data_IF_708948141677
#
_entry.id   IF_708948141677
#
_cell.length_a   1.000
_cell.length_b   1.000
_cell.length_c   1.000
_cell.angle_alpha   90.00
_cell.angle_beta   90.00
_cell.angle_gamma   90.00
#
_symmetry.space_group_name_H-M   'P 1'
#
loop_
_entity.id
_entity.type
_entity.pdbx_description
1 polymer ?
#
# COMPACT_ATOMS: atom_id res chain seq x y z
N UNK A 1 15.91 10.11 -24.90
CA UNK A 1 14.81 8.87 -25.02
C UNK A 1 14.69 8.19 -23.69
N UNK A 2 13.45 8.90 -22.80
CA UNK A 2 13.10 7.53 -21.65
C UNK A 2 12.58 6.76 -22.04
N UNK A 3 13.68 5.70 -21.23
CA UNK A 3 12.79 4.24 -21.51
C UNK A 3 11.69 4.04 -20.70
N UNK A 4 11.27 4.84 -19.92
CA UNK A 4 10.47 4.99 -18.50
C UNK A 4 9.55 6.08 -18.36
N UNK A 5 8.30 5.76 -17.81
CA UNK A 5 7.15 6.71 -17.60
C UNK A 5 6.81 6.50 -16.26
N UNK A 6 6.85 6.93 -15.15
CA UNK A 6 6.33 6.66 -14.04
C UNK A 6 5.30 7.62 -13.43
N UNK A 7 4.06 7.17 -13.21
CA UNK A 7 2.90 8.17 -13.04
C UNK A 7 2.14 7.81 -11.46
N UNK A 8 2.13 8.98 -11.03
CA UNK A 8 1.16 8.69 -9.77
C UNK A 8 -0.41 8.34 -9.65
N UNK A 9 -0.94 7.54 -9.12
CA UNK A 9 -2.46 7.49 -9.18
C UNK A 9 -2.84 8.47 -8.59
N UNK A 10 -2.71 8.69 -7.11
CA UNK A 10 -3.30 9.44 -6.26
C UNK A 10 -3.10 10.79 -6.24
N UNK A 11 -4.09 11.15 -7.76
CA UNK A 11 -4.24 13.02 -7.12
C UNK A 11 -3.48 13.60 -8.63
N UNK A 12 -2.63 12.54 -9.45
CA UNK A 12 -2.30 12.78 -10.58
C UNK A 12 -2.74 12.20 -11.71
N UNK A 13 -2.87 10.63 -12.14
CA UNK A 13 -3.11 10.26 -13.27
C UNK A 13 -4.74 10.31 -13.87
N UNK A 14 -5.74 9.61 -12.16
CA UNK A 14 -7.10 9.75 -12.48
C UNK A 14 -7.66 11.40 -12.04
N UNK A 15 -8.66 11.23 -13.09
CA UNK A 15 -9.84 12.66 -12.90
C UNK A 15 -10.29 12.54 -11.01
N UNK A 16 -10.98 13.57 -10.73
CA UNK A 16 -12.13 13.42 -9.60
C UNK A 16 -13.10 12.09 -9.27
N UNK A 17 -13.36 11.51 -10.62
CA UNK A 17 -14.13 10.55 -10.43
C UNK A 17 -13.31 9.31 -10.68
N UNK A 18 -11.83 9.17 -10.01
CA UNK A 18 -11.25 7.71 -9.92
C UNK A 18 -10.57 7.29 -11.71
N UNK A 19 -10.98 7.84 -12.72
CA UNK A 19 -11.07 7.16 -13.97
C UNK A 19 -9.41 7.75 -14.66
N UNK A 20 -8.93 6.85 -15.73
CA UNK A 20 -7.98 7.20 -16.87
C UNK A 20 -8.90 7.56 -17.88
N UNK A 21 -8.83 8.73 -18.49
CA UNK A 21 -9.40 9.65 -19.25
C UNK A 21 -8.71 8.94 -20.85
N UNK A 22 -9.99 8.83 -21.75
CA UNK A 22 -9.63 7.82 -23.20
C UNK A 22 -8.29 8.99 -23.76
N UNK A 23 -8.20 10.22 -23.33
CA UNK A 23 -7.20 10.74 -23.70
C UNK A 23 -5.68 10.51 -23.61
N UNK A 24 -5.51 10.72 -22.23
CA UNK A 24 -4.69 10.13 -21.29
C UNK A 24 -4.32 8.63 -21.42
N UNK A 25 -5.15 7.75 -21.18
CA UNK A 25 -5.05 5.87 -21.75
C UNK A 25 -4.49 6.01 -23.37
N UNK A 26 -5.12 6.26 -24.36
CA UNK A 26 -4.55 6.47 -25.77
C UNK A 26 -3.21 6.71 -25.85
N UNK A 27 -2.57 7.96 -24.79
CA UNK A 27 -1.27 8.85 -25.33
C UNK A 27 -0.03 7.98 -24.38
N UNK A 28 -0.73 6.63 -23.40
CA UNK A 28 -0.19 6.10 -22.47
C UNK A 28 -0.11 4.61 -23.57
N UNK A 29 -1.09 4.44 -24.13
CA UNK A 29 -1.21 3.10 -25.21
C UNK A 29 0.08 3.15 -26.55
N UNK A 30 0.06 4.47 -26.92
CA UNK A 30 0.94 5.12 -27.77
C UNK A 30 2.22 5.30 -27.50
N UNK A 31 2.78 5.58 -26.17
CA UNK A 31 4.08 5.31 -25.67
C UNK A 31 4.79 4.25 -25.45
N UNK A 32 3.92 3.31 -25.04
CA UNK A 32 3.99 2.01 -24.55
C UNK A 32 4.18 1.11 -26.30
N UNK A 33 3.69 1.35 -27.32
CA UNK A 33 4.14 0.34 -28.11
C UNK A 33 5.24 1.09 -28.93
N UNK A 34 5.48 2.51 -28.70
CA UNK A 34 7.26 2.89 -28.80
C UNK A 34 8.40 2.24 -27.60
N UNK A 35 8.08 1.38 -27.22
CA UNK A 35 8.82 0.64 -26.14
C UNK A 35 9.42 1.47 -25.12
N UNK A 36 8.39 2.00 -24.71
CA UNK A 36 8.48 3.08 -23.36
C UNK A 36 7.88 2.34 -22.23
N UNK A 37 8.48 1.96 -21.26
CA UNK A 37 7.85 1.37 -20.02
C UNK A 37 6.87 2.38 -19.24
N UNK A 38 5.79 1.69 -18.85
CA UNK A 38 5.03 2.97 -18.19
C UNK A 38 4.69 2.65 -16.61
N UNK A 39 4.64 2.61 -15.60
CA UNK A 39 5.12 2.35 -13.93
C UNK A 39 3.75 3.25 -13.68
N UNK A 40 2.94 2.43 -12.56
CA UNK A 40 2.14 2.89 -12.21
C UNK A 40 2.68 2.89 -10.65
N UNK A 41 2.42 4.11 -9.98
CA UNK A 41 3.13 4.43 -8.65
C UNK A 41 1.99 4.80 -7.86
N UNK A 42 1.94 4.33 -6.61
CA UNK A 42 1.00 4.46 -5.68
C UNK A 42 1.03 4.22 -4.49
N UNK A 43 0.50 4.47 -3.27
CA UNK A 43 0.28 4.13 -2.01
C UNK A 43 -0.64 3.03 -1.95
N UNK A 44 -1.20 2.80 -2.64
CA UNK A 44 -2.38 1.58 -2.33
C UNK A 44 -1.39 0.15 -2.90
N UNK A 45 -1.85 -0.77 -2.36
CA UNK A 45 -1.97 -2.19 -2.38
C UNK A 45 -1.73 -2.70 -3.98
N UNK A 46 -0.91 -3.65 -4.11
CA UNK A 46 -1.25 -4.17 -5.74
C UNK A 46 -2.58 -4.06 -6.26
N UNK A 47 -3.59 -4.68 -5.70
CA UNK A 47 -4.76 -4.80 -6.10
C UNK A 47 -5.55 -3.64 -6.67
N UNK A 48 -5.09 -2.73 -5.91
CA UNK A 48 -5.78 -1.35 -6.01
C UNK A 48 -5.37 -0.81 -7.05
N UNK A 49 -4.32 -1.03 -7.95
CA UNK A 49 -3.95 -0.47 -9.16
C UNK A 49 -4.16 -1.81 -10.05
N UNK A 50 -5.14 -2.62 -10.23
CA UNK A 50 -5.30 -3.95 -11.19
C UNK A 50 -6.46 -2.71 -12.30
N UNK A 51 -7.36 -2.03 -11.65
CA UNK A 51 -8.19 -1.27 -12.76
C UNK A 51 -7.45 -0.76 -13.73
N UNK A 52 -6.58 -0.22 -13.35
CA UNK A 52 -5.50 1.21 -14.28
C UNK A 52 -4.65 0.74 -14.58
N UNK A 53 -3.84 -0.75 -14.12
CA UNK A 53 -3.18 -1.64 -15.01
C UNK A 53 -3.64 -2.23 -15.94
N UNK A 54 -4.75 -3.10 -16.34
CA UNK A 54 -5.63 -3.31 -17.11
C UNK A 54 -6.14 -2.43 -18.28
N UNK A 55 -6.35 -0.99 -17.71
CA UNK A 55 -6.89 -0.14 -18.85
C UNK A 55 -6.07 0.26 -19.41
N UNK A 56 -4.51 0.28 -19.04
CA UNK A 56 -3.58 0.70 -19.89
C UNK A 56 -2.51 -0.24 -20.59
N UNK A 57 -3.22 -1.67 -20.27
CA UNK A 57 -2.54 -3.17 -20.64
C UNK A 57 -1.24 -2.96 -20.61
N UNK A 58 -1.03 -2.97 -19.23
CA UNK A 58 0.44 -2.93 -18.72
C UNK A 58 1.30 -4.26 -19.08
N UNK A 59 0.06 -5.52 -18.62
CA UNK A 59 0.86 -6.89 -19.05
C UNK A 59 1.31 -7.17 -19.99
N UNK A 60 0.43 -6.51 -21.13
CA UNK A 60 1.32 -6.39 -22.68
C UNK A 60 2.44 -5.85 -23.25
N UNK A 61 2.83 -4.99 -22.22
CA UNK A 61 3.49 -3.15 -22.90
C UNK A 61 4.72 -3.85 -21.32
N UNK A 62 5.02 -4.81 -20.84
CA UNK A 62 6.30 -4.74 -19.80
C UNK A 62 5.57 -3.55 -18.30
N UNK A 63 4.86 -2.97 -18.70
CA UNK A 63 4.43 -2.04 -17.55
C UNK A 63 4.77 -2.59 -16.08
N UNK A 64 5.57 -1.59 -14.70
CA UNK A 64 5.21 -2.36 -13.91
C UNK A 64 4.01 -1.47 -13.14
N UNK A 65 3.98 -1.99 -11.53
CA UNK A 65 2.74 -2.23 -10.31
C UNK A 65 4.29 -1.26 -9.45
N UNK A 66 4.06 -0.10 -9.13
CA UNK A 66 4.84 -0.01 -7.69
C UNK A 66 4.28 0.76 -6.91
N UNK A 67 3.82 -0.65 -6.02
CA UNK A 67 2.49 -0.01 -4.44
C UNK A 67 3.11 0.03 -3.26
N UNK A 68 2.07 0.29 -2.53
CA UNK A 68 2.75 0.59 -0.98
C UNK A 68 3.84 1.33 -0.98
N UNK A 69 3.30 2.66 -1.42
CA UNK A 69 4.13 3.85 -1.54
C UNK A 69 6.29 3.58 -1.89
N UNK A 70 5.52 2.54 -2.85
CA UNK A 70 7.57 1.91 -3.20
C UNK A 70 7.89 1.00 -2.82
N UNK A 71 7.68 0.42 -1.72
CA UNK A 71 7.45 -0.78 -0.85
C UNK A 71 7.52 -2.17 -2.12
N UNK A 72 6.91 -1.90 -2.60
CA UNK A 72 6.88 -3.05 -4.06
C UNK A 72 6.61 -3.10 -5.67
N UNK A 73 7.93 -3.47 -6.43
CA UNK A 73 7.53 -3.53 -7.89
C UNK A 73 7.13 -4.83 -8.08
N UNK A 74 5.94 -4.51 -9.40
CA UNK A 74 5.78 -5.77 -9.46
C UNK A 74 5.64 -5.85 -11.44
N UNK A 75 6.06 -6.81 -11.83
CA UNK A 75 6.05 -6.66 -13.33
C UNK A 75 4.78 -7.07 -14.09
N UNK A 76 3.98 -6.37 -14.19
CA UNK A 76 2.65 -6.66 -14.77
C UNK A 76 2.16 -7.92 -15.67
N UNK A 77 3.43 -8.08 -16.45
CA UNK A 77 3.29 -9.08 -17.69
C UNK A 77 3.30 -10.61 -17.36
N UNK A 78 4.43 -10.45 -16.34
CA UNK A 78 4.51 -11.98 -15.23
C UNK A 78 4.06 -11.56 -13.74
N UNK A 79 3.32 -10.92 -13.16
CA UNK A 79 2.72 -11.14 -11.87
C UNK A 79 4.34 -11.12 -11.21
N UNK A 80 5.89 -11.24 -11.16
CA UNK A 80 7.02 -11.40 -10.45
C UNK A 80 6.93 -9.96 -9.50
N UNK A 81 7.12 -10.24 -8.48
CA UNK A 81 8.03 -9.42 -7.34
C UNK A 81 9.24 -9.05 -7.93
N UNK A 82 9.88 -7.66 -8.57
CA UNK A 82 10.60 -7.56 -9.03
C UNK A 82 11.55 -7.15 -7.57
N UNK A 83 10.88 -5.91 -6.13
CA UNK A 83 11.41 -5.50 -5.32
C UNK A 83 10.57 -5.98 -4.63
N UNK A 84 10.88 -5.82 -3.49
CA UNK A 84 9.83 -6.10 -1.95
C UNK A 84 10.48 -5.84 -1.07
N UNK A 85 10.13 -4.81 -0.37
CA UNK A 85 10.61 -4.01 1.20
C UNK A 85 9.96 -4.37 2.17
N UNK A 86 10.35 -5.49 2.48
CA UNK A 86 8.98 -5.81 4.17
C UNK A 86 9.49 -5.47 5.15
N UNK A 87 8.87 -5.74 6.03
CA UNK A 87 8.80 -5.47 7.58
C UNK A 87 9.50 -7.23 7.82
N UNK A 88 10.35 -7.13 8.48
CA UNK A 88 10.25 -9.02 9.17
C UNK A 88 9.86 -9.19 9.59
N UNK A 89 9.39 -11.11 9.98
CA UNK A 89 8.35 -10.81 10.22
C UNK A 89 8.00 -10.86 12.07
N UNK A 90 9.53 -10.86 12.80
CA UNK A 90 9.86 -10.68 14.05
C UNK A 90 9.37 -9.05 14.64
N UNK A 91 10.02 -8.58 13.66
CA UNK A 91 9.82 -7.01 14.06
C UNK A 91 7.84 -6.48 13.99
N UNK A 92 7.58 -7.20 13.02
CA UNK A 92 6.18 -7.20 12.74
C UNK A 92 5.02 -7.58 13.39
N UNK A 93 5.23 -8.97 14.16
CA UNK A 93 4.70 -9.58 15.09
C UNK A 93 5.01 -8.67 16.95
N UNK A 94 6.28 -8.14 17.24
CA UNK A 94 6.48 -7.43 17.87
C UNK A 94 5.72 -6.26 17.86
N UNK A 95 6.03 -5.54 16.90
CA UNK A 95 4.81 -4.21 16.24
C UNK A 95 3.44 -4.41 16.69
N UNK A 96 2.59 -5.26 16.30
CA UNK A 96 1.38 -5.87 16.31
C UNK A 96 1.07 -6.22 17.90
N UNK A 97 1.89 -6.61 18.61
CA UNK A 97 1.78 -7.00 20.24
C UNK A 97 1.81 -5.45 20.81
N UNK A 98 2.64 -4.44 20.21
CA UNK A 98 2.73 -3.29 20.88
C UNK A 98 1.65 -2.65 20.83
N UNK A 99 0.87 -2.62 19.73
CA UNK A 99 -0.36 -1.76 19.31
C UNK A 99 -1.48 -2.84 20.11
N UNK A 100 -1.47 -3.15 20.78
CA UNK A 100 -2.69 -4.09 21.58
C UNK A 100 -2.13 -3.15 23.02
N UNK A 101 -1.30 -2.20 23.55
CA UNK A 101 -1.66 -1.21 24.52
C UNK A 101 -3.07 -0.30 24.13
N UNK A 102 -3.36 -0.41 22.99
CA UNK A 102 -4.43 0.82 22.66
C UNK A 102 -5.41 -0.17 21.84
N UNK A 103 -6.50 -0.35 22.96
CA UNK A 103 -7.50 -1.36 22.18
C UNK A 103 -8.88 -0.65 21.74
N UNK A 104 -8.36 1.13 21.07
CA UNK A 104 -9.39 1.85 20.51
C UNK A 104 -8.50 2.18 18.94
N UNK A 105 -7.47 1.73 18.74
CA UNK A 105 -6.72 1.91 17.53
C UNK A 105 -7.34 0.27 16.92
N UNK A 106 -7.09 0.78 15.29
CA UNK A 106 -7.34 -0.50 14.91
C UNK A 106 -6.42 -0.65 13.55
N UNK A 107 -5.70 -1.58 14.06
CA UNK A 107 -4.59 -2.61 12.56
C UNK A 107 -4.96 -2.86 11.78
N UNK A 108 -4.61 -3.03 10.85
CA UNK A 108 -4.63 -3.31 9.60
C UNK A 108 -3.34 -4.01 8.70
N UNK A 109 -3.44 -4.95 8.76
CA UNK A 109 -2.46 -5.45 7.95
C UNK A 109 -2.65 -6.34 7.10
N UNK A 110 -2.48 -6.51 5.30
CA UNK A 110 -2.77 -7.39 4.67
C UNK A 110 -1.57 -8.16 4.29
N UNK A 111 -2.11 -9.59 3.23
CA UNK A 111 -1.22 -10.33 2.71
C UNK A 111 -1.00 -10.03 1.12
N UNK A 112 -1.45 -8.98 0.58
CA UNK A 112 -1.49 -8.81 -0.51
C UNK A 112 -3.06 -9.37 -1.56
N UNK A 113 -4.27 -9.87 -0.56
CA UNK A 113 -4.98 -10.06 -1.14
C UNK A 113 -6.41 -10.01 -0.31
N UNK A 114 -5.81 -10.74 1.02
CA UNK A 114 -7.01 -10.23 2.08
C UNK A 114 -6.43 -9.00 3.20
N UNK A 115 -7.14 -7.96 3.70
CA UNK A 115 -6.91 -7.30 5.22
C UNK A 115 -7.11 -8.01 6.33
N UNK A 116 -6.47 -8.33 7.41
CA UNK A 116 -6.44 -8.92 8.74
C UNK A 116 -6.98 -7.90 9.49
N UNK A 117 -7.87 -7.98 10.22
CA UNK A 117 -8.69 -7.12 11.57
C UNK A 117 -9.09 -8.35 12.67
N UNK A 118 -8.92 -7.44 13.63
CA UNK A 118 -10.08 -8.24 14.75
C UNK A 118 -11.61 -8.02 14.51
N UNK A 119 -12.34 -6.86 13.63
CA UNK A 119 -13.75 -6.69 13.31
C UNK A 119 -13.62 -5.74 12.52
N UNK A 120 -14.71 -6.71 11.55
CA UNK A 120 -14.82 -5.77 10.09
C UNK A 120 -15.30 -3.81 10.45
N UNK A 121 -16.11 -4.02 11.68
CA UNK A 121 -16.77 -2.48 11.93
C UNK A 121 -15.46 -1.67 12.53
N UNK A 122 -14.50 -2.17 12.49
CA UNK A 122 -13.04 -0.76 13.12
C UNK A 122 -13.20 0.35 11.93
N UNK A 123 -12.84 1.32 12.74
CA UNK A 123 -12.62 2.51 11.83
C UNK A 123 -11.74 2.06 10.50
N UNK A 124 -12.15 2.62 9.54
CA UNK A 124 -11.40 2.49 8.15
C UNK A 124 -10.97 1.32 7.48
N UNK A 125 -11.45 -0.03 7.88
CA UNK A 125 -11.59 -1.27 7.44
C UNK A 125 -12.21 -1.80 6.38
N UNK A 126 -13.20 -1.15 6.16
CA UNK A 126 -14.17 -1.10 5.15
C UNK A 126 -13.54 -0.32 3.97
N UNK A 127 -13.42 1.04 4.25
CA UNK A 127 -12.62 1.99 3.34
C UNK A 127 -11.53 1.39 2.79
N UNK A 128 -10.37 0.38 3.62
CA UNK A 128 -9.26 0.25 3.26
C UNK A 128 -9.62 -0.83 2.08
N UNK A 129 -10.18 -2.16 2.87
CA UNK A 129 -10.47 -3.01 1.96
C UNK A 129 -11.26 -2.63 0.63
N UNK A 130 -12.34 -1.69 0.63
CA UNK A 130 -12.80 -1.06 -0.73
C UNK A 130 -11.92 -0.17 -1.76
N UNK A 131 -10.90 0.46 -1.19
CA UNK A 131 -10.12 1.01 -1.87
C UNK A 131 -9.57 0.45 -2.09
N UNK A 132 -9.04 -0.50 -2.20
CA UNK A 132 -7.73 -1.45 -1.86
C UNK A 132 -7.92 -2.32 -3.06
N UNK A 133 -9.06 -2.72 -2.91
CA UNK A 133 -10.25 -4.28 -3.77
C UNK A 133 -9.33 -5.37 -3.48
N UNK A 134 -9.19 -5.32 -1.63
CA UNK A 134 -8.70 -6.52 -0.74
C UNK A 134 -10.19 -7.06 -0.12
N UNK A 135 -9.78 -8.72 -0.30
CA UNK A 135 -11.12 -9.15 0.95
C UNK A 135 -10.68 -8.38 2.37
N UNK A 136 -11.54 -9.47 3.46
CA UNK A 136 -11.39 -8.79 4.70
C UNK A 136 -11.79 -10.44 5.80
N UNK A 137 -10.61 -10.59 6.42
CA UNK A 137 -10.59 -11.55 7.21
C UNK A 137 -10.46 -11.39 8.38
N UNK A 138 -11.69 -11.92 9.41
CA UNK A 138 -11.26 -11.45 10.78
C UNK A 138 -10.93 -12.98 11.55
N UNK A 139 -9.65 -12.19 12.30
CA UNK A 139 -8.98 -12.83 13.10
C UNK A 139 -8.69 -12.65 13.92
N UNK A 140 -9.14 -13.85 15.84
CA UNK A 140 -9.10 -13.23 16.74
C UNK A 140 -8.03 -12.33 17.64
N UNK A 141 -6.94 -12.70 17.05
CA UNK A 141 -5.97 -12.19 17.03
C UNK A 141 -4.66 -11.33 15.87
N UNK A 142 -4.31 -10.45 15.24
CA UNK A 142 -3.31 -9.95 14.11
C UNK A 142 -2.30 -10.30 13.42
N UNK A 143 -1.34 -10.19 15.46
CA UNK A 143 -0.05 -10.92 15.53
C UNK A 143 0.20 -12.47 15.54
N UNK A 144 -0.97 -13.17 16.04
CA UNK A 144 -0.81 -14.87 16.09
C UNK A 144 -1.07 -14.78 14.45
N UNK A 145 -2.16 -14.26 13.86
CA UNK A 145 -2.70 -14.76 12.42
C UNK A 145 -1.30 -14.62 11.40
N UNK A 146 -0.06 -13.56 11.34
CA UNK A 146 0.58 -13.07 10.19
C UNK A 146 1.86 -13.84 10.46
N UNK A 147 1.97 -14.83 9.61
CA UNK A 147 3.20 -15.39 9.09
C UNK A 147 3.86 -15.15 8.03
N UNK A 148 3.99 -13.87 7.11
CA UNK A 148 4.05 -13.53 6.18
C UNK A 148 5.06 -11.93 6.67
N UNK A 149 5.80 -11.87 5.95
CA UNK A 149 6.61 -10.22 5.62
C UNK A 149 5.44 -9.06 5.34
N UNK A 150 4.95 -8.10 5.81
CA UNK A 150 3.77 -7.47 5.20
C UNK A 150 5.14 -6.22 4.81
N UNK A 151 4.42 -5.27 4.01
CA UNK A 151 4.84 -4.36 3.22
C UNK A 151 4.65 -2.92 4.03
N UNK A 152 3.61 -3.15 5.17
CA UNK A 152 2.95 -1.97 5.68
C UNK A 152 2.04 -2.59 6.68
N UNK A 153 2.06 -1.75 7.95
CA UNK A 153 0.94 -1.49 9.04
C UNK A 153 0.81 -0.61 9.10
N UNK A 154 -0.81 -0.70 8.77
CA UNK A 154 -1.40 -0.12 8.78
C UNK A 154 -2.20 0.61 10.31
N UNK A 155 -2.46 1.84 10.56
CA UNK A 155 -3.30 2.09 12.11
C UNK A 155 -4.20 3.29 12.10
N UNK A 156 -5.08 2.70 12.27
CA UNK A 156 -6.21 3.63 11.63
C UNK A 156 -7.15 4.13 13.19
N UNK A 157 -7.67 5.36 13.32
CA UNK A 157 -8.58 5.62 14.84
C UNK A 157 -9.15 7.20 13.94
N UNK A 158 -10.13 7.63 14.59
CA UNK A 158 -10.22 8.58 14.32
C UNK A 158 -8.92 9.62 15.04
N UNK A 159 -8.87 11.01 14.00
CA UNK A 159 -7.23 12.21 14.39
C UNK A 159 -7.28 12.23 16.03
N UNK A 160 -8.32 12.53 16.57
CA UNK A 160 -8.46 12.90 18.03
C UNK A 160 -7.83 11.62 19.07
N UNK A 161 -8.48 10.80 19.16
CA UNK A 161 -7.59 9.64 19.10
C UNK A 161 -6.18 8.91 18.81
N UNK A 162 -6.11 9.21 17.57
CA UNK A 162 -5.07 8.71 17.02
C UNK A 162 -3.47 9.52 17.18
N UNK A 163 -4.02 10.98 17.07
CA UNK A 163 -2.50 11.61 17.24
C UNK A 163 -1.89 11.82 19.09
N UNK A 164 -2.81 11.67 19.39
CA UNK A 164 -2.16 11.53 21.29
C UNK A 164 -0.98 10.25 21.47
N UNK A 165 -1.13 9.30 20.42
CA UNK A 165 -0.27 8.63 20.45
C UNK A 165 1.18 7.92 19.46
N UNK A 166 0.75 8.94 18.42
CA UNK A 166 1.94 8.62 17.59
C UNK A 166 3.38 8.49 18.00
N UNK A 167 3.87 9.27 18.89
CA UNK A 167 5.52 8.96 19.80
C UNK A 167 5.44 7.46 20.33
N UNK A 168 4.11 7.17 20.99
CA UNK A 168 4.57 6.20 21.69
C UNK A 168 4.06 4.77 21.33
N UNK A 169 3.63 4.85 19.86
CA UNK A 169 3.12 3.47 18.62
C UNK A 169 4.97 3.47 18.51
N UNK A 170 5.35 4.93 17.43
CA UNK A 170 6.51 4.60 16.95
C UNK A 170 7.47 4.38 17.73
N UNK A 171 7.72 4.30 19.21
CA UNK A 171 8.12 4.15 20.04
C UNK A 171 9.41 2.90 20.28
N UNK A 172 10.49 2.52 19.92
CA UNK A 172 11.09 1.07 19.82
C UNK A 172 11.41 0.74 18.80
N UNK A 173 10.46 1.38 18.00
CA UNK A 173 10.60 0.57 16.45
C UNK A 173 11.15 1.42 15.07
N UNK A 174 11.68 2.77 15.24
CA UNK A 174 12.36 3.64 14.67
C UNK A 174 13.91 3.40 14.08
N UNK A 175 14.18 2.32 14.51
CA UNK A 175 15.31 1.83 14.09
C UNK A 175 15.35 0.50 13.09
N UNK A 176 14.55 -0.29 12.83
CA UNK A 176 13.41 -0.79 11.94
C UNK A 176 12.85 -0.05 10.83
N UNK A 177 11.68 0.56 11.64
CA UNK A 177 10.75 1.27 10.93
C UNK A 177 10.98 2.33 10.52
N UNK A 178 10.11 3.10 9.13
CA UNK A 178 9.35 4.41 8.87
C UNK A 178 8.35 4.50 9.60
N UNK A 179 8.17 5.88 10.38
CA UNK A 179 6.16 6.19 10.13
C UNK A 179 5.78 7.18 9.67
N UNK A 180 4.71 7.16 9.07
CA UNK A 180 3.77 8.32 8.32
C UNK A 180 2.36 8.48 8.84
N UNK A 181 1.78 9.72 9.07
CA UNK A 181 0.82 9.88 9.25
C UNK A 181 0.48 10.26 7.64
N UNK A 182 -0.39 9.60 6.85
CA UNK A 182 -0.63 9.37 5.39
C UNK A 182 -2.25 10.42 5.79
N UNK A 183 -3.12 10.11 6.80
CA UNK A 183 -4.27 10.65 6.66
C UNK A 183 -4.49 11.11 8.03
N UNK A 184 -5.41 12.32 8.42
CA UNK A 184 -4.96 12.45 9.96
C UNK A 184 -5.83 11.27 10.63
N UNK A 185 -6.55 10.52 10.02
CA UNK A 185 -7.26 9.00 10.47
C UNK A 185 -6.13 7.89 10.56
N UNK A 186 -5.03 7.92 9.78
CA UNK A 186 -4.07 6.93 9.47
C UNK A 186 -2.28 7.10 9.86
N UNK A 187 -2.16 6.56 10.15
CA UNK A 187 -0.65 5.90 10.54
C UNK A 187 0.24 4.50 10.29
N UNK A 188 1.26 4.54 9.71
CA UNK A 188 1.25 3.76 8.67
C UNK A 188 2.76 3.63 9.44
N UNK A 189 3.08 1.92 9.71
CA UNK A 189 4.45 1.68 9.72
C UNK A 189 5.09 0.84 8.22
N UNK A 190 6.24 1.32 8.16
CA UNK A 190 7.02 0.79 6.63
C UNK A 190 8.24 0.51 7.13
N UNK A 191 9.46 -0.72 6.52
CA UNK A 191 10.28 -0.59 6.24
C UNK A 191 10.96 0.68 6.44
N UNK A 192 12.81 0.98 6.80
CA UNK A 192 13.27 2.24 6.93
C UNK A 192 13.57 1.89 5.57
N UNK A 193 13.47 3.32 5.30
CA UNK A 193 14.04 3.41 3.48
C UNK A 193 13.38 3.54 2.83
N UNK A 194 12.19 3.15 3.04
CA UNK A 194 11.00 2.82 1.54
C UNK A 194 10.28 4.23 1.99
N UNK A 195 11.15 4.80 0.20
CA UNK A 195 9.97 5.95 0.05
C UNK A 195 10.21 6.41 -1.24
N UNK A 196 8.84 6.25 -2.28
CA UNK A 196 8.94 6.70 -3.94
C UNK A 196 9.71 7.70 -4.16
N UNK A 197 10.67 8.30 -3.60
CA UNK A 197 11.59 9.76 -3.90
C UNK A 197 13.05 8.81 -4.02
N UNK A 198 13.09 7.94 -3.50
CA UNK A 198 14.45 7.46 -2.87
C UNK A 198 15.14 8.33 -1.75
N UNK A 199 16.05 8.07 -1.01
CA UNK A 199 17.01 7.84 0.18
C UNK A 199 17.36 9.03 -0.48
#
# INVERSE_FOLDING_TARGET
MYKMIALDLDGTLNNDQREITPRTRDALLAVQEMGVTVVLASGRQAPGLLPDSEALQLEKHHGLLLSYGGGRITDATTGEVVFDSSIDNETAVRFLRHLEAWPELSPIVDDGHDIYTTDASRHKVYDESHNNQLGVKIVPNIADAVTWRPCKILTAAPNEILMPHLDDISRGFTDKMSFVQSAPWFYEGMPKGTSKEGS
#
